data_IF_297435806909
#
_entry.id   IF_297435806909
#
_cell.length_a   1.000
_cell.length_b   1.000
_cell.length_c   1.000
_cell.angle_alpha   90.00
_cell.angle_beta   90.00
_cell.angle_gamma   90.00
#
_symmetry.space_group_name_H-M   'P 1'
#
loop_
_entity.id
_entity.type
_entity.pdbx_description
1 polymer ?
#
# COMPACT_ATOMS: atom_id res chain seq x y z
N UNK A 1 -8.71 28.16 -12.76
CA UNK A 1 -10.46 28.23 -11.51
C UNK A 1 -9.84 26.55 -11.30
N UNK A 2 -9.86 26.26 -9.89
CA UNK A 2 -9.84 26.59 -8.55
C UNK A 2 -8.59 25.37 -7.59
N UNK A 3 -7.86 25.96 -6.96
CA UNK A 3 -6.94 25.21 -6.29
C UNK A 3 -7.84 24.79 -5.25
N UNK A 4 -7.58 23.26 -5.08
CA UNK A 4 -8.04 22.54 -3.40
C UNK A 4 -8.22 23.27 -2.17
N UNK A 5 -9.10 23.86 -1.59
CA UNK A 5 -9.30 25.01 -0.24
C UNK A 5 -8.13 25.01 0.95
N UNK A 6 -7.26 23.58 0.23
CA UNK A 6 -6.11 23.65 2.26
C UNK A 6 -4.53 24.14 1.36
N UNK A 7 -4.54 24.61 -0.08
CA UNK A 7 -3.32 25.21 -0.65
C UNK A 7 -3.21 26.60 -0.80
N UNK A 8 -4.18 27.15 -0.12
CA UNK A 8 -5.00 28.45 -0.80
C UNK A 8 -4.39 29.18 0.31
N UNK A 9 -5.05 28.76 1.49
CA UNK A 9 -4.99 30.02 2.96
C UNK A 9 -3.76 29.95 3.19
N UNK A 10 -2.94 29.96 2.44
CA UNK A 10 -1.00 31.09 2.78
C UNK A 10 -0.71 32.25 1.90
N UNK A 11 -2.18 32.72 1.06
CA UNK A 11 -1.01 33.88 0.39
C UNK A 11 -2.27 34.40 0.40
N UNK A 12 -2.17 35.40 1.51
CA UNK A 12 -2.82 37.20 1.50
C UNK A 12 -2.68 38.11 2.70
N UNK A 13 -1.95 38.54 3.14
CA UNK A 13 -1.76 39.66 3.63
C UNK A 13 -0.79 40.83 3.47
N UNK A 14 -1.00 41.86 4.19
CA UNK A 14 -0.20 43.26 3.25
C UNK A 14 1.20 43.23 3.76
N UNK A 15 2.36 44.35 3.37
CA UNK A 15 3.33 44.56 4.25
C UNK A 15 3.96 45.26 4.86
N UNK A 16 4.29 45.01 6.10
CA UNK A 16 5.21 45.59 7.35
C UNK A 16 6.05 44.99 8.19
N UNK A 17 7.36 45.13 8.23
CA UNK A 17 8.17 44.39 9.34
C UNK A 17 7.94 42.80 9.35
N UNK A 18 9.68 42.68 8.86
CA UNK A 18 10.32 41.05 9.03
C UNK A 18 10.65 41.81 10.51
N UNK A 19 11.24 40.42 11.35
CA UNK A 19 12.61 40.14 11.69
C UNK A 19 12.35 38.36 10.79
N UNK A 20 13.97 38.31 10.79
CA UNK A 20 14.12 37.25 9.96
C UNK A 20 13.56 35.47 10.44
N UNK A 21 13.10 35.05 9.62
CA UNK A 21 13.27 33.24 9.32
C UNK A 21 12.53 32.42 10.63
N UNK A 22 10.84 32.55 9.93
CA UNK A 22 10.33 31.30 10.05
C UNK A 22 9.33 31.02 9.22
N UNK A 23 9.12 30.21 8.38
CA UNK A 23 8.42 29.89 7.31
C UNK A 23 7.61 28.98 8.13
N UNK A 24 5.82 28.98 8.59
CA UNK A 24 5.05 28.29 8.77
C UNK A 24 4.89 27.62 7.51
N UNK A 25 4.96 26.38 7.59
CA UNK A 25 4.63 25.16 6.75
C UNK A 25 4.40 23.95 7.40
N UNK A 26 3.14 22.72 6.98
CA UNK A 26 2.73 21.54 7.25
C UNK A 26 4.09 21.26 7.47
N UNK A 27 4.61 20.70 8.45
CA UNK A 27 5.72 19.64 8.66
C UNK A 27 5.60 18.08 8.27
N UNK A 28 6.51 18.48 7.30
CA UNK A 28 6.44 16.75 6.34
C UNK A 28 7.09 15.98 7.29
N UNK A 29 6.67 14.70 8.41
CA UNK A 29 7.61 14.18 9.35
C UNK A 29 7.83 12.63 8.13
N UNK A 30 9.42 13.05 8.11
CA UNK A 30 9.61 11.70 7.75
C UNK A 30 9.79 10.62 9.00
N UNK A 31 8.67 10.34 9.30
CA UNK A 31 8.39 8.98 10.08
C UNK A 31 9.61 8.26 9.97
N UNK A 32 11.00 8.16 10.66
CA UNK A 32 11.38 6.73 10.62
C UNK A 32 10.59 5.59 11.20
N UNK A 33 9.52 5.23 9.99
CA UNK A 33 9.41 4.20 10.59
C UNK A 33 10.41 3.15 10.17
N UNK A 34 11.35 2.85 10.93
CA UNK A 34 12.58 1.33 10.80
C UNK A 34 11.98 0.94 9.58
N UNK A 35 13.19 0.86 8.70
CA UNK A 35 12.35 -0.56 7.51
C UNK A 35 12.23 -1.46 8.55
N UNK A 36 11.11 -1.97 9.22
CA UNK A 36 10.27 -3.00 9.07
C UNK A 36 10.73 -3.87 7.90
N UNK A 37 11.81 -4.85 8.14
CA UNK A 37 12.64 -5.72 7.29
C UNK A 37 11.87 -6.07 6.01
N UNK A 38 11.83 -6.09 4.80
CA UNK A 38 11.39 -6.72 3.61
C UNK A 38 11.46 -8.07 3.99
N UNK A 39 11.10 -8.84 5.51
CA UNK A 39 10.72 -9.51 5.69
C UNK A 39 9.87 -10.90 4.91
N UNK A 40 11.06 -10.71 3.28
CA UNK A 40 10.27 -12.31 2.62
C UNK A 40 10.08 -13.24 3.54
N UNK A 41 8.93 -13.33 4.06
CA UNK A 41 7.79 -14.59 4.91
C UNK A 41 7.86 -14.01 6.78
N UNK A 42 6.94 -13.27 6.50
CA UNK A 42 5.99 -13.72 7.83
C UNK A 42 4.67 -13.22 7.21
N UNK A 43 4.17 -14.58 6.92
CA UNK A 43 2.86 -15.01 7.13
C UNK A 43 2.30 -15.69 8.29
N UNK A 44 3.11 -15.66 9.43
CA UNK A 44 2.04 -15.67 10.35
C UNK A 44 3.25 -15.01 12.00
N UNK A 45 2.00 -14.14 12.44
CA UNK A 45 2.45 -13.88 13.95
C UNK A 45 2.72 -14.63 15.15
N UNK A 46 3.64 -14.68 15.59
CA UNK A 46 3.97 -15.44 16.73
C UNK A 46 4.23 -13.85 17.71
N UNK A 47 3.30 -13.60 18.73
CA UNK A 47 3.84 -13.40 19.71
C UNK A 47 4.85 -12.50 20.52
N UNK A 48 5.25 -11.65 20.67
CA UNK A 48 6.30 -10.99 21.49
C UNK A 48 5.68 -9.40 22.26
N UNK A 49 4.88 -9.34 23.19
CA UNK A 49 5.06 -7.92 23.97
C UNK A 49 5.31 -8.82 25.63
N UNK A 50 5.91 -8.74 26.38
CA UNK A 50 6.15 -8.64 27.49
C UNK A 50 5.50 -7.37 28.63
N UNK A 51 4.19 -7.84 28.86
CA UNK A 51 3.85 -6.91 30.12
C UNK A 51 3.96 -7.30 31.28
N UNK A 52 4.49 -6.65 32.65
CA UNK A 52 4.96 -7.13 34.01
C UNK A 52 4.23 -8.26 34.29
N UNK A 53 3.85 -8.76 35.34
CA UNK A 53 3.25 -9.61 36.51
C UNK A 53 3.05 -8.65 37.41
N UNK A 54 1.90 -8.92 37.59
CA UNK A 54 1.02 -8.61 39.04
C UNK A 54 -0.28 -9.23 39.30
N UNK A 55 -0.31 -9.82 40.61
CA UNK A 55 -0.76 -11.53 40.69
C UNK A 55 -2.04 -10.69 41.30
N UNK A 56 -3.18 -12.04 41.63
CA UNK A 56 -4.16 -12.87 42.50
C UNK A 56 -5.78 -11.54 42.11
N UNK A 57 -6.58 -12.49 42.01
CA UNK A 57 -7.31 -13.57 42.09
C UNK A 57 -8.62 -13.93 41.99
N UNK A 58 -9.98 -14.96 42.18
CA UNK A 58 -10.50 -15.80 40.77
C UNK A 58 -12.20 -15.75 40.99
N UNK A 59 -12.88 -16.13 40.33
CA UNK A 59 -13.94 -17.32 39.48
C UNK A 59 -15.05 -16.44 39.59
N UNK A 60 -16.22 -16.95 38.76
CA UNK A 60 -17.65 -17.36 37.97
C UNK A 60 -18.43 -16.38 38.14
N UNK A 61 -18.92 -16.88 36.82
CA UNK A 61 -20.19 -16.52 36.00
C UNK A 61 -21.88 -16.62 36.54
N UNK A 62 -22.93 -15.78 36.07
CA UNK A 62 -23.39 -16.25 35.12
C UNK A 62 -24.13 -14.98 34.67
N UNK A 63 -24.01 -14.79 32.83
CA UNK A 63 -25.17 -13.81 32.27
C UNK A 63 -26.14 -14.32 32.60
N UNK A 64 -27.53 -12.93 32.57
CA UNK A 64 -28.18 -12.78 30.92
C UNK A 64 -28.66 -11.75 30.50
N UNK A 65 -29.36 -10.99 29.90
CA UNK A 65 -29.42 -11.33 27.80
C UNK A 65 -30.06 -9.96 27.01
N UNK A 66 -29.50 -10.49 26.09
CA UNK A 66 -29.40 -9.62 24.57
C UNK A 66 -30.27 -8.61 24.38
N UNK A 67 -29.79 -7.71 23.63
CA UNK A 67 -30.49 -6.83 22.56
C UNK A 67 -29.48 -6.50 21.93
N UNK A 68 -29.68 -5.73 20.53
CA UNK A 68 -28.65 -7.02 19.72
C UNK A 68 -27.58 -6.37 18.90
N UNK A 69 -26.48 -7.14 18.64
CA UNK A 69 -25.57 -7.21 17.54
C UNK A 69 -26.19 -7.05 16.21
N UNK A 70 -25.92 -5.74 15.66
CA UNK A 70 -25.76 -5.81 14.12
C UNK A 70 -24.26 -6.66 13.97
N UNK A 71 -24.52 -7.77 12.80
CA UNK A 71 -23.99 -8.87 12.59
C UNK A 71 -22.12 -8.27 12.01
N UNK A 72 -21.19 -8.76 12.61
CA UNK A 72 -19.93 -8.03 12.17
C UNK A 72 -19.69 -9.10 10.53
N UNK A 73 -21.15 -9.57 9.83
CA UNK A 73 -21.14 -10.18 8.41
C UNK A 73 -20.87 -8.74 7.58
N UNK A 74 -21.10 -7.67 7.63
CA UNK A 74 -20.86 -6.59 6.52
C UNK A 74 -19.42 -6.73 6.22
N UNK A 75 -18.64 -6.42 6.81
CA UNK A 75 -17.24 -5.94 6.91
C UNK A 75 -16.16 -7.15 6.35
N UNK A 76 -17.04 -8.31 6.18
CA UNK A 76 -16.28 -9.46 5.51
C UNK A 76 -16.63 -10.30 4.12
N UNK A 77 -17.77 -9.43 3.63
CA UNK A 77 -18.38 -9.58 2.27
C UNK A 77 -17.76 -8.46 1.18
N UNK A 78 -17.39 -7.40 1.76
CA UNK A 78 -17.31 -6.25 1.20
C UNK A 78 -15.67 -6.42 0.69
N UNK A 79 -14.96 -6.87 1.82
CA UNK A 79 -13.43 -7.16 1.97
C UNK A 79 -12.38 -8.13 1.18
N UNK A 80 -11.80 -8.37 -0.02
CA UNK A 80 -10.50 -9.07 0.21
C UNK A 80 -9.24 -8.40 0.97
N UNK A 81 -9.50 -8.98 2.20
CA UNK A 81 -8.90 -8.43 3.62
C UNK A 81 -8.18 -7.69 3.77
N UNK A 82 -8.07 -6.51 4.05
CA UNK A 82 -7.14 -5.61 4.95
C UNK A 82 -6.99 -4.93 6.29
N UNK A 83 -8.66 -5.50 7.02
CA UNK A 83 -9.17 -4.86 8.12
C UNK A 83 -8.94 -5.69 8.98
N UNK A 84 -7.73 -5.55 10.21
CA UNK A 84 -7.33 -5.97 11.53
C UNK A 84 -7.94 -5.03 12.47
N UNK A 85 -9.29 -6.22 13.02
CA UNK A 85 -9.85 -5.03 14.41
C UNK A 85 -8.99 -5.61 15.43
N UNK A 86 -8.24 -5.14 15.94
CA UNK A 86 -7.74 -5.75 17.36
C UNK A 86 -8.37 -4.62 18.24
N UNK A 87 -8.82 -4.43 19.48
CA UNK A 87 -9.44 -3.60 20.67
C UNK A 87 -9.57 -1.95 20.26
N UNK A 88 -10.53 -2.33 19.83
CA UNK A 88 -10.33 -0.27 19.22
C UNK A 88 -9.67 0.47 18.59
N UNK A 89 -8.85 -0.55 17.94
CA UNK A 89 -7.62 -0.01 16.85
C UNK A 89 -7.84 -0.57 15.48
N UNK A 90 -8.26 0.20 14.42
CA UNK A 90 -8.03 -0.57 13.01
C UNK A 90 -7.02 -0.20 12.09
N UNK A 91 -6.68 -0.77 11.18
CA UNK A 91 -5.80 -0.51 10.41
C UNK A 91 -6.34 -0.72 9.13
N UNK A 92 -5.94 0.14 7.85
CA UNK A 92 -6.87 0.14 6.85
C UNK A 92 -5.74 0.26 5.82
N UNK A 93 -5.05 -0.44 4.72
CA UNK A 93 -4.62 0.16 3.53
C UNK A 93 -5.36 1.06 2.57
N UNK A 94 -5.26 1.95 2.44
CA UNK A 94 -6.33 2.67 0.92
C UNK A 94 -5.86 2.36 -0.23
N UNK A 95 -4.18 1.72 -1.00
CA UNK A 95 -4.34 0.97 -1.65
C UNK A 95 -2.94 -0.15 -1.11
N UNK A 96 -4.03 -1.45 -1.34
CA UNK A 96 -3.02 -2.30 -1.15
C UNK A 96 -1.84 -2.99 -2.22
N UNK A 97 -1.14 -2.83 -1.72
CA UNK A 97 0.39 -3.61 -2.27
C UNK A 97 0.52 -4.73 -3.34
N UNK A 98 -0.03 -5.74 -2.57
CA UNK A 98 -0.03 -7.08 -3.26
C UNK A 98 -0.93 -7.57 -2.70
N UNK A 99 -2.25 -8.01 -3.18
CA UNK A 99 -2.52 -7.70 -4.60
C UNK A 99 -2.76 -6.50 -4.25
N UNK A 100 -2.79 -5.38 -5.49
CA UNK A 100 -2.79 -4.16 -5.31
C UNK A 100 -4.62 -3.70 -6.00
N UNK A 101 -4.99 -2.77 -4.88
CA UNK A 101 -6.45 -2.75 -4.90
C UNK A 101 -7.05 -1.23 -4.18
N UNK A 102 -7.44 -0.66 -5.36
CA UNK A 102 -7.50 0.80 -3.70
C UNK A 102 -8.97 0.58 -3.12
N UNK A 103 -8.86 0.67 -1.69
CA UNK A 103 -9.83 0.61 -0.61
C UNK A 103 -10.61 1.84 -0.37
N UNK A 104 -12.03 1.77 -0.38
CA UNK A 104 -13.19 2.89 -0.34
C UNK A 104 -12.56 2.99 0.98
N UNK A 105 -11.79 3.80 1.38
CA UNK A 105 -11.09 4.03 2.96
C UNK A 105 -12.49 4.66 3.27
N UNK A 106 -12.96 6.29 2.86
CA UNK A 106 -13.66 6.38 3.57
C UNK A 106 -14.67 6.45 4.30
N UNK A 107 -15.62 5.13 3.41
CA UNK A 107 -16.55 4.24 3.60
C UNK A 107 -16.47 3.01 4.82
N UNK A 108 -15.25 2.66 4.82
CA UNK A 108 -14.51 1.92 5.80
C UNK A 108 -14.10 2.51 7.25
N UNK A 109 -13.99 3.76 7.30
CA UNK A 109 -13.77 4.39 8.41
C UNK A 109 -15.22 4.66 8.60
N UNK A 110 -16.00 5.08 8.18
CA UNK A 110 -17.25 5.65 8.57
C UNK A 110 -18.10 4.57 9.19
N UNK A 111 -17.47 2.92 8.43
CA UNK A 111 -18.29 1.82 8.87
C UNK A 111 -17.76 1.49 10.51
N UNK A 112 -15.87 1.59 10.46
CA UNK A 112 -15.54 0.91 11.93
C UNK A 112 -15.88 2.14 12.92
N UNK A 113 -16.26 3.04 12.30
CA UNK A 113 -17.07 4.34 13.85
C UNK A 113 -18.33 3.62 14.13
N UNK A 114 -19.59 2.95 13.42
CA UNK A 114 -20.32 2.75 13.40
C UNK A 114 -19.88 1.60 14.27
N UNK A 115 -19.15 0.19 14.28
CA UNK A 115 -19.06 -0.77 15.09
C UNK A 115 -18.22 -0.14 16.50
N UNK A 116 -18.15 0.73 16.73
CA UNK A 116 -17.35 1.03 18.08
C UNK A 116 -15.75 1.61 17.85
N UNK A 117 -15.23 1.46 16.39
CA UNK A 117 -13.70 1.26 16.84
C UNK A 117 -13.24 2.71 17.49
N UNK A 118 -12.41 2.84 18.19
CA UNK A 118 -12.24 4.04 18.83
C UNK A 118 -11.29 5.14 18.27
N UNK A 119 -10.46 4.07 17.29
CA UNK A 119 -8.88 4.52 16.32
C UNK A 119 -8.41 4.07 14.81
N UNK A 120 -8.47 4.48 13.67
CA UNK A 120 -8.63 4.03 12.71
C UNK A 120 -7.31 4.65 11.93
N UNK A 121 -6.49 3.76 11.66
CA UNK A 121 -5.24 4.61 10.83
C UNK A 121 -5.48 4.22 9.24
N UNK A 122 -5.14 4.89 8.69
CA UNK A 122 -4.72 4.28 7.11
C UNK A 122 -3.27 4.36 6.52
N UNK A 123 -3.06 3.72 6.40
CA UNK A 123 -2.00 3.15 5.67
C UNK A 123 -2.31 3.10 4.21
N UNK A 124 -1.56 4.95 4.13
CA UNK A 124 -1.75 5.21 2.64
C UNK A 124 -0.08 5.27 1.71
N UNK A 125 0.29 4.39 2.12
CA UNK A 125 1.95 4.48 1.63
C UNK A 125 1.76 4.29 -0.23
N UNK A 126 0.68 3.89 -0.46
CA UNK A 126 0.50 4.09 -2.34
C UNK A 126 -0.60 5.17 -2.33
N UNK A 127 -0.73 5.79 -2.21
CA UNK A 127 -1.77 6.20 -2.21
C UNK A 127 -1.78 8.15 -2.85
N UNK A 128 -1.01 8.99 -2.27
CA UNK A 128 -0.32 10.39 -2.80
C UNK A 128 0.30 10.34 -4.30
N UNK A 129 -0.48 10.67 -5.32
CA UNK A 129 -0.28 11.01 -6.72
C UNK A 129 -0.43 9.61 -7.49
N UNK A 130 -1.61 8.77 -6.57
CA UNK A 130 -1.96 7.95 -7.14
C UNK A 130 -4.01 7.84 -7.54
N UNK A 131 -4.00 8.38 -6.04
CA UNK A 131 -5.59 8.96 -6.06
C UNK A 131 -5.98 10.18 -5.48
N UNK A 132 -7.18 11.16 -5.53
CA UNK A 132 -7.39 12.09 -5.02
C UNK A 132 -7.61 11.69 -3.56
N UNK A 133 -6.89 13.03 -2.47
CA UNK A 133 -7.09 12.88 -1.35
C UNK A 133 -7.08 13.76 -0.46
N UNK A 134 -8.27 13.63 0.42
CA UNK A 134 -8.71 14.49 1.42
C UNK A 134 -8.90 14.05 2.64
N UNK A 135 -7.95 14.32 3.33
CA UNK A 135 -7.72 13.66 5.00
C UNK A 135 -8.83 13.67 6.00
N UNK A 136 -9.43 15.03 5.47
CA UNK A 136 -10.19 16.13 6.78
C UNK A 136 -11.72 14.65 5.97
N UNK A 137 -11.94 14.52 5.07
CA UNK A 137 -13.19 13.97 4.17
C UNK A 137 -13.17 12.66 4.57
N UNK A 138 -11.91 11.87 4.41
CA UNK A 138 -11.88 10.57 4.86
C UNK A 138 -12.06 9.89 6.46
N UNK A 139 -11.76 11.65 7.26
CA UNK A 139 -11.65 11.48 8.53
C UNK A 139 -11.10 10.12 9.29
N UNK A 140 -10.06 9.53 9.16
CA UNK A 140 -9.54 8.93 10.01
C UNK A 140 -8.52 9.76 11.13
N UNK A 141 -7.85 8.74 12.14
CA UNK A 141 -7.35 9.36 13.11
C UNK A 141 -5.70 10.11 12.83
N UNK A 142 -5.21 8.82 11.93
CA UNK A 142 -4.14 9.16 11.48
C UNK A 142 -4.13 8.99 9.89
N UNK A 143 -3.22 9.63 9.26
CA UNK A 143 -3.27 9.10 8.14
C UNK A 143 -1.96 9.44 7.10
N UNK A 144 -1.33 8.41 6.86
CA UNK A 144 0.70 8.61 6.27
C UNK A 144 0.37 7.71 4.78
N UNK A 145 1.12 8.92 4.20
CA UNK A 145 1.56 8.37 3.28
C UNK A 145 2.97 8.64 2.21
N UNK A 146 3.71 8.02 1.52
CA UNK A 146 4.85 8.09 1.38
C UNK A 146 4.81 9.35 -0.03
N UNK A 147 5.72 10.42 0.01
CA UNK A 147 6.11 11.15 -1.19
C UNK A 147 7.23 10.71 -2.26
N UNK A 148 7.83 9.35 -1.90
CA UNK A 148 9.11 8.88 -2.44
C UNK A 148 8.52 8.09 -3.59
N UNK A 149 7.02 7.50 -3.58
CA UNK A 149 6.32 6.01 -4.42
C UNK A 149 6.11 7.10 -5.68
N UNK A 150 5.02 7.85 -5.52
CA UNK A 150 4.25 8.39 -6.92
C UNK A 150 4.06 9.84 -7.10
N UNK A 151 5.17 10.45 -5.74
CA UNK A 151 4.75 12.11 -5.81
C UNK A 151 6.59 12.40 -5.97
N UNK A 152 6.82 11.82 -6.66
CA UNK A 152 8.67 11.80 -7.74
C UNK A 152 9.40 12.55 -6.43
N UNK A 153 9.59 12.82 -5.15
CA UNK A 153 10.07 13.07 -3.83
C UNK A 153 11.65 11.66 -4.03
N UNK A 154 12.54 11.97 -3.47
CA UNK A 154 13.42 11.38 -3.42
C UNK A 154 13.17 10.06 -2.17
N UNK A 155 13.63 8.88 -1.88
CA UNK A 155 13.78 8.34 -0.99
C UNK A 155 13.53 8.61 0.33
N UNK A 156 13.01 8.07 1.56
CA UNK A 156 12.59 7.96 2.81
C UNK A 156 12.09 9.47 3.15
N UNK A 157 11.22 10.43 2.83
CA UNK A 157 9.72 11.19 2.87
C UNK A 157 8.67 10.22 2.46
N UNK A 158 7.74 11.12 3.84
CA UNK A 158 6.34 10.88 3.76
C UNK A 158 5.78 11.96 4.50
N UNK A 159 4.68 11.49 4.86
CA UNK A 159 3.99 12.28 5.95
C UNK A 159 2.92 11.92 6.59
N UNK A 160 2.72 12.27 7.52
CA UNK A 160 2.19 11.69 8.64
C UNK A 160 1.12 13.12 9.25
N UNK A 161 -0.69 12.67 8.66
CA UNK A 161 -2.03 13.54 9.30
C UNK A 161 -2.30 13.03 10.34
N UNK A 162 -2.68 13.97 11.54
CA UNK A 162 -3.42 13.57 12.77
C UNK A 162 -4.99 14.54 12.38
N UNK A 163 -6.04 13.77 13.19
CA UNK A 163 -6.88 14.04 12.76
C UNK A 163 -7.42 15.40 14.21
N UNK A 164 -6.97 16.89 14.14
CA UNK A 164 -7.36 17.92 15.05
C UNK A 164 -8.28 17.68 16.00
N UNK A 165 -8.33 17.79 17.41
CA UNK A 165 -9.06 17.79 18.43
C UNK A 165 -9.39 16.27 19.07
N UNK A 166 -8.87 15.79 18.43
CA UNK A 166 -8.63 14.45 19.59
C UNK A 166 -8.37 14.37 20.31
N UNK A 167 -8.41 13.35 21.27
CA UNK A 167 -7.96 13.34 22.34
C UNK A 167 -6.30 12.94 22.37
N UNK A 168 -5.96 12.55 21.39
CA UNK A 168 -4.75 11.65 21.32
C UNK A 168 -3.81 12.59 20.87
N UNK A 169 -4.21 13.92 19.95
CA UNK A 169 -3.40 14.39 19.22
C UNK A 169 -2.26 15.48 20.03
N UNK A 170 -2.78 15.17 21.19
CA UNK A 170 -1.99 16.16 22.03
C UNK A 170 -1.03 15.44 22.87
N UNK A 171 -1.30 13.73 23.14
CA UNK A 171 -0.35 12.74 23.01
C UNK A 171 0.16 11.85 22.46
N UNK A 172 0.67 12.33 21.34
CA UNK A 172 1.41 11.59 20.08
C UNK A 172 2.80 12.29 20.28
N UNK A 173 4.29 11.88 20.78
CA UNK A 173 5.67 12.57 20.29
C UNK A 173 6.23 11.94 19.52
N UNK A 174 7.21 12.02 19.27
CA UNK A 174 8.18 11.47 17.89
C UNK A 174 8.70 10.49 18.93
N UNK A 175 9.20 9.03 18.21
CA UNK A 175 9.89 7.84 19.20
C UNK A 175 10.72 8.65 19.42
N UNK A 176 11.51 9.32 18.93
CA UNK A 176 12.81 9.81 18.83
C UNK A 176 13.06 10.69 19.58
N UNK A 177 13.35 10.83 20.82
CA UNK A 177 13.45 12.26 21.55
C UNK A 177 14.87 13.24 21.48
N UNK A 178 14.63 14.47 21.00
CA UNK A 178 15.60 15.44 20.69
C UNK A 178 15.13 16.52 21.53
N UNK A 179 15.86 17.48 20.96
CA UNK A 179 15.98 18.88 21.48
C UNK A 179 14.08 19.90 21.13
N UNK A 180 13.54 19.25 20.20
CA UNK A 180 11.92 19.63 20.79
C UNK A 180 11.06 18.46 21.01
N UNK A 181 11.50 18.30 21.96
CA UNK A 181 10.49 17.37 22.85
C UNK A 181 9.77 17.99 23.63
N UNK A 182 8.32 17.59 23.06
CA UNK A 182 6.79 18.22 24.39
C UNK A 182 6.55 19.56 23.39
N UNK A 183 7.59 19.86 22.06
CA UNK A 183 6.91 20.99 21.28
C UNK A 183 5.77 20.74 20.39
N UNK A 184 5.08 19.72 20.32
CA UNK A 184 4.67 18.86 19.58
C UNK A 184 4.94 17.95 18.55
N UNK A 185 4.42 17.19 18.10
CA UNK A 185 4.51 16.06 17.21
C UNK A 185 5.64 16.93 15.32
N UNK A 186 4.96 18.04 15.38
CA UNK A 186 5.58 18.60 13.84
C UNK A 186 7.00 18.77 14.53
N UNK A 187 7.24 19.96 15.69
CA UNK A 187 8.61 19.88 16.06
C UNK A 187 9.45 19.61 16.46
N UNK A 188 8.91 18.23 16.75
CA UNK A 188 9.62 17.12 17.34
C UNK A 188 10.37 16.09 16.58
N UNK A 189 9.63 16.23 15.17
CA UNK A 189 9.42 15.59 14.31
C UNK A 189 11.09 16.36 13.13
N UNK A 190 11.20 17.60 13.50
CA UNK A 190 12.03 18.19 12.60
C UNK A 190 13.76 18.11 12.58
N UNK A 191 13.81 18.04 13.85
CA UNK A 191 15.17 17.90 14.33
C UNK A 191 15.28 16.51 14.85
N UNK A 192 15.86 14.80 14.70
CA UNK A 192 15.80 13.92 15.47
C UNK A 192 17.26 13.58 15.47
N UNK A 193 18.36 14.42 15.60
CA UNK A 193 19.84 13.85 15.39
C UNK A 193 19.92 14.25 14.20
N UNK A 194 21.34 14.05 14.28
CA UNK A 194 22.34 13.42 13.17
C UNK A 194 21.85 12.61 11.77
N UNK A 195 21.13 13.11 10.88
CA UNK A 195 20.92 12.90 9.54
C UNK A 195 20.94 13.16 8.07
N UNK A 196 20.56 12.33 7.51
CA UNK A 196 20.72 13.16 5.93
C UNK A 196 18.92 13.40 6.18
N UNK A 197 18.59 15.27 5.79
CA UNK A 197 17.03 15.43 5.76
C UNK A 197 16.90 16.29 4.39
N UNK A 198 17.46 15.76 3.12
CA UNK A 198 17.39 16.74 1.89
C UNK A 198 16.38 16.01 1.43
N UNK A 199 15.94 14.76 1.51
CA UNK A 199 14.31 14.43 1.32
C UNK A 199 13.56 15.27 1.65
N UNK A 200 13.67 16.26 2.51
CA UNK A 200 12.55 16.70 3.35
C UNK A 200 12.17 18.26 3.06
N UNK A 201 13.32 18.83 2.75
CA UNK A 201 14.03 20.25 2.29
C UNK A 201 13.17 20.32 0.52
N UNK A 202 13.74 18.93 -0.21
CA UNK A 202 13.69 19.34 -1.49
C UNK A 202 11.64 19.18 -1.75
N UNK A 203 11.32 18.70 -0.94
CA UNK A 203 9.59 18.76 -0.94
C UNK A 203 8.88 19.92 -1.85
N UNK A 204 8.61 21.19 -1.41
CA UNK A 204 8.76 22.19 -2.33
C UNK A 204 8.95 22.29 -4.00
N UNK A 205 9.98 21.84 -4.22
CA UNK A 205 10.49 21.69 -5.57
C UNK A 205 10.19 20.47 -6.40
N UNK A 206 9.66 19.59 -5.76
CA UNK A 206 9.22 18.07 -6.07
C UNK A 206 7.33 18.88 -6.72
N UNK A 207 7.01 19.12 -5.56
CA UNK A 207 5.85 19.92 -6.03
C UNK A 207 5.73 20.97 -7.48
N UNK A 208 6.41 21.50 -7.35
CA UNK A 208 6.73 22.20 -8.62
C UNK A 208 7.51 21.56 -9.46
N UNK A 209 7.67 20.58 -9.64
CA UNK A 209 8.38 18.95 -10.68
C UNK A 209 6.88 18.88 -11.24
N UNK A 210 6.07 18.28 -10.32
CA UNK A 210 4.47 17.72 -10.65
C UNK A 210 4.17 18.63 -11.60
N UNK A 211 3.95 20.30 -10.45
CA UNK A 211 2.96 21.10 -11.58
C UNK A 211 3.37 21.34 -12.90
N UNK A 212 4.54 21.07 -13.11
CA UNK A 212 5.16 21.32 -15.07
C UNK A 212 4.52 20.18 -16.10
N UNK A 213 3.92 19.41 -15.32
CA UNK A 213 2.93 18.78 -16.20
C UNK A 213 1.84 19.26 -16.69
N UNK A 214 1.01 18.75 -17.46
CA UNK A 214 -0.41 19.70 -18.07
C UNK A 214 -1.49 18.55 -17.11
N UNK A 215 -2.25 19.69 -16.29
CA UNK A 215 -2.71 19.50 -15.53
C UNK A 215 -2.29 19.01 -13.78
N UNK A 216 -1.28 19.13 -13.86
CA UNK A 216 -0.20 19.41 -12.43
C UNK A 216 -0.90 17.38 -12.47
N UNK A 217 -0.51 17.35 -10.73
CA UNK A 217 -0.83 15.80 -10.14
C UNK A 217 -2.20 15.33 -11.04
N UNK A 218 -3.16 16.08 -11.09
CA UNK A 218 -4.38 15.68 -11.97
C UNK A 218 -4.49 14.80 -12.87
N UNK A 219 -3.85 15.53 -13.57
CA UNK A 219 -3.35 15.21 -15.05
C UNK A 219 -2.16 13.65 -14.84
N UNK A 220 -1.13 13.66 -13.98
CA UNK A 220 -0.47 12.49 -14.14
C UNK A 220 -1.25 11.61 -13.54
N UNK A 221 -2.19 11.51 -12.73
CA UNK A 221 -2.96 10.52 -12.05
C UNK A 221 -4.35 9.97 -13.71
N UNK A 222 -4.76 11.17 -13.96
CA UNK A 222 -6.01 10.43 -15.09
C UNK A 222 -5.03 9.94 -16.09
N UNK A 223 -3.85 10.40 -16.59
CA UNK A 223 -3.11 9.61 -17.93
C UNK A 223 -2.35 8.42 -17.36
N UNK A 224 -2.13 8.16 -15.67
CA UNK A 224 -1.85 6.48 -15.58
C UNK A 224 -2.50 6.07 -15.02
N UNK A 225 -3.84 6.35 -15.00
CA UNK A 225 -4.74 5.10 -14.59
C UNK A 225 -5.12 4.74 -15.35
N UNK A 226 -5.63 5.69 -16.95
CA UNK A 226 -5.99 5.34 -18.22
C UNK A 226 -4.71 3.96 -18.57
N UNK A 227 -4.16 4.50 -19.07
CA UNK A 227 -2.70 3.99 -18.93
C UNK A 227 -2.73 2.72 -18.94
N UNK A 228 -2.38 2.76 -17.22
CA UNK A 228 -2.00 1.48 -16.70
C UNK A 228 -3.13 0.06 -17.18
N UNK A 229 -4.84 0.92 -17.23
CA UNK A 229 -5.63 -0.16 -17.22
C UNK A 229 -5.48 -0.21 -18.31
N UNK A 230 -5.45 0.43 -19.72
CA UNK A 230 -5.20 -0.11 -21.29
C UNK A 230 -4.30 -1.01 -21.31
N UNK A 231 -2.85 -0.97 -20.74
CA UNK A 231 -2.07 -2.08 -20.88
C UNK A 231 -2.22 -3.18 -20.38
N UNK A 232 -2.71 -2.88 -18.99
CA UNK A 232 -3.94 -4.15 -18.26
C UNK A 232 -4.61 -5.27 -19.19
N UNK A 233 -5.43 -4.71 -20.06
CA UNK A 233 -6.05 -5.04 -20.64
C UNK A 233 -5.79 -5.94 -22.04
N UNK A 234 -4.90 -5.16 -22.82
CA UNK A 234 -3.76 -5.75 -23.58
C UNK A 234 -3.47 -6.67 -22.84
N UNK A 235 -2.76 -6.90 -21.96
CA UNK A 235 -2.10 -8.28 -21.35
C UNK A 235 -3.09 -9.41 -20.98
N UNK A 236 -4.09 -9.12 -20.47
CA UNK A 236 -5.03 -9.70 -20.20
C UNK A 236 -5.96 -10.48 -21.88
N UNK A 237 -6.46 -9.38 -22.82
CA UNK A 237 -6.50 -10.59 -23.81
C UNK A 237 -5.07 -11.16 -24.42
N UNK A 238 -4.21 -10.54 -24.21
CA UNK A 238 -2.98 -11.35 -24.91
C UNK A 238 -2.68 -13.19 -24.18
N UNK A 239 -3.55 -13.06 -23.06
CA UNK A 239 -2.79 -14.08 -22.28
C UNK A 239 -4.13 -14.91 -22.01
N UNK A 240 -5.34 -14.60 -22.91
CA UNK A 240 -6.61 -15.23 -22.34
C UNK A 240 -6.65 -15.29 -21.21
N UNK A 241 -6.84 -14.33 -20.25
CA UNK A 241 -7.08 -14.25 -18.57
C UNK A 241 -8.34 -12.73 -18.81
N UNK A 242 -7.81 -11.83 -17.30
CA UNK A 242 -8.64 -11.21 -16.72
C UNK A 242 -7.62 -9.66 -16.15
N UNK A 243 -8.38 -8.87 -15.55
CA UNK A 243 -8.00 -7.97 -14.49
C UNK A 243 -7.74 -8.43 -13.45
N UNK A 244 -6.89 -8.11 -12.41
CA UNK A 244 -7.58 -8.97 -11.23
C UNK A 244 -8.52 -8.16 -9.78
N UNK A 245 -8.91 -6.91 -10.66
CA UNK A 245 -9.81 -6.29 -10.23
C UNK A 245 -10.47 -5.16 -11.28
N UNK A 246 -11.67 -4.61 -11.01
CA UNK A 246 -12.31 -3.97 -11.89
C UNK A 246 -11.49 -2.31 -12.03
N UNK A 247 -11.71 -1.62 -12.97
CA UNK A 247 -10.66 -0.72 -13.45
C UNK A 247 -10.82 0.17 -12.27
N UNK A 248 -12.41 0.67 -11.89
CA UNK A 248 -12.68 2.20 -10.82
C UNK A 248 -11.96 1.31 -9.23
N UNK A 249 -11.35 0.18 -9.07
CA UNK A 249 -10.36 0.35 -7.99
C UNK A 249 -8.76 0.09 -8.42
N UNK A 250 -9.06 0.63 -9.56
CA UNK A 250 -7.11 0.73 -9.78
C UNK A 250 -6.60 1.76 -9.63
N UNK A 251 -5.82 2.22 -8.78
CA UNK A 251 -4.81 3.46 -9.24
C UNK A 251 -4.05 3.44 -10.34
N UNK A 252 -2.65 4.17 -9.93
CA UNK A 252 -1.99 3.98 -11.51
C UNK A 252 -0.71 2.38 -11.21
N UNK A 253 -1.62 1.19 -10.92
CA UNK A 253 -1.49 0.23 -10.70
C UNK A 253 -2.47 -0.95 -10.91
N UNK A 254 -2.32 -2.13 -11.55
CA UNK A 254 -3.12 -3.13 -11.80
C UNK A 254 -2.45 -4.51 -11.67
N UNK A 255 -3.97 -5.45 -11.47
CA UNK A 255 -2.99 -6.63 -11.26
C UNK A 255 -3.92 -7.45 -12.68
N UNK A 256 -2.92 -8.54 -13.26
CA UNK A 256 -3.26 -9.19 -14.15
C UNK A 256 -2.82 -10.50 -13.98
N UNK A 257 -3.92 -11.51 -14.45
CA UNK A 257 -4.01 -12.82 -14.29
C UNK A 257 -3.01 -13.40 -14.95
N UNK A 258 -2.13 -14.44 -15.07
CA UNK A 258 -1.18 -14.83 -15.61
C UNK A 258 -1.39 -16.33 -16.59
N UNK A 259 -1.36 -16.97 -17.12
CA UNK A 259 -2.00 -17.91 -18.22
C UNK A 259 -1.47 -19.37 -16.95
N UNK A 260 -2.67 -19.67 -16.55
CA UNK A 260 -2.25 -21.08 -15.66
C UNK A 260 -1.49 -22.36 -16.12
N UNK A 261 -1.04 -22.35 -17.20
CA UNK A 261 -0.45 -23.53 -17.78
C UNK A 261 1.16 -22.91 -17.18
N UNK A 262 1.57 -21.58 -17.02
CA UNK A 262 2.92 -21.17 -15.91
C UNK A 262 3.15 -22.45 -14.63
N UNK A 263 2.25 -22.47 -14.12
CA UNK A 263 1.96 -23.29 -12.96
C UNK A 263 2.44 -22.57 -11.82
N UNK A 264 2.25 -21.46 -11.56
CA UNK A 264 2.70 -21.01 -10.34
C UNK A 264 2.30 -21.09 -9.16
N UNK A 265 2.39 -21.87 -8.20
CA UNK A 265 1.86 -22.69 -7.25
C UNK A 265 2.31 -21.92 -5.82
N UNK A 266 3.32 -21.26 -5.53
CA UNK A 266 4.24 -20.42 -4.36
C UNK A 266 4.48 -19.47 -4.70
N UNK A 267 5.03 -18.67 -3.71
CA UNK A 267 5.65 -17.03 -3.50
C UNK A 267 7.09 -17.84 -4.16
N UNK A 268 7.71 -18.98 -3.72
CA UNK A 268 9.32 -19.14 -4.81
C UNK A 268 8.96 -19.32 -5.75
N UNK A 269 7.76 -19.79 -6.50
CA UNK A 269 8.02 -20.09 -8.12
C UNK A 269 7.78 -19.00 -8.54
N UNK A 270 6.55 -17.72 -7.70
CA UNK A 270 6.62 -16.77 -8.51
C UNK A 270 7.70 -15.45 -8.42
N UNK A 271 8.72 -15.86 -7.17
CA UNK A 271 10.18 -15.20 -7.33
C UNK A 271 11.11 -15.34 -8.64
N UNK A 272 11.07 -16.58 -8.75
CA UNK A 272 11.69 -17.36 -9.75
C UNK A 272 11.28 -16.78 -11.02
N UNK A 273 10.22 -16.98 -11.46
CA UNK A 273 9.68 -16.52 -12.67
C UNK A 273 9.96 -15.09 -13.02
N UNK A 274 10.32 -14.18 -11.67
CA UNK A 274 10.37 -13.23 -12.06
C UNK A 274 11.17 -12.82 -11.96
N UNK A 275 12.42 -13.40 -11.39
CA UNK A 275 13.89 -13.18 -11.77
C UNK A 275 14.41 -13.84 -13.65
N UNK A 276 13.70 -14.80 -13.45
CA UNK A 276 13.36 -14.82 -15.18
C UNK A 276 13.36 -14.16 -16.27
N UNK A 277 12.20 -13.34 -15.75
CA UNK A 277 11.92 -12.82 -16.40
C UNK A 277 12.49 -11.22 -16.82
N UNK A 278 13.10 -10.92 -15.49
CA UNK A 278 14.36 -9.86 -15.58
C UNK A 278 15.46 -10.06 -15.86
N UNK A 279 16.08 -11.51 -15.71
CA UNK A 279 17.46 -11.75 -16.49
C UNK A 279 17.47 -11.82 -18.17
N UNK A 280 16.31 -12.24 -18.42
CA UNK A 280 16.22 -13.13 -19.59
C UNK A 280 15.90 -12.21 -20.46
N UNK A 281 14.21 -11.48 -20.23
CA UNK A 281 13.89 -10.52 -21.03
C UNK A 281 13.81 -8.96 -20.46
N UNK A 282 15.09 -8.99 -19.83
CA UNK A 282 14.70 -7.44 -19.17
C UNK A 282 13.46 -6.98 -19.34
N UNK A 283 12.26 -7.43 -18.28
CA UNK A 283 11.82 -7.18 -17.83
C UNK A 283 11.41 -7.38 -16.17
N UNK A 284 11.13 -6.36 -15.31
CA UNK A 284 11.18 -6.70 -14.25
C UNK A 284 9.37 -5.57 -13.68
N UNK A 285 8.98 -7.01 -13.00
CA UNK A 285 7.39 -6.71 -12.67
C UNK A 285 7.16 -7.73 -10.99
N UNK A 286 6.86 -7.51 -10.41
CA UNK A 286 6.61 -8.11 -9.38
C UNK A 286 5.10 -8.64 -9.74
N UNK A 287 5.38 -10.75 -9.12
CA UNK A 287 4.48 -11.05 -9.61
C UNK A 287 3.80 -11.91 -7.81
N UNK A 288 2.46 -12.08 -8.10
CA UNK A 288 2.00 -12.33 -6.97
C UNK A 288 1.44 -13.43 -6.86
N UNK A 289 1.36 -14.57 -6.19
CA UNK A 289 0.52 -16.14 -5.76
C UNK A 289 -0.59 -15.75 -5.16
N UNK A 290 -1.53 -15.87 -5.74
CA UNK A 290 -2.71 -16.27 -5.04
C UNK A 290 -3.11 -17.83 -4.26
N UNK A 291 -2.86 -18.01 -2.93
CA UNK A 291 -2.51 -19.02 -2.33
C UNK A 291 -3.91 -19.86 -2.89
N UNK A 292 -4.24 -20.72 -2.99
CA UNK A 292 -5.35 -22.09 -3.25
C UNK A 292 -6.61 -22.35 -1.62
N UNK A 293 -5.98 -21.35 -0.92
CA UNK A 293 -6.29 -21.73 0.50
C UNK A 293 -7.58 -21.44 1.01
N UNK A 294 -8.20 -20.16 0.13
CA UNK A 294 -9.87 -19.65 1.16
C UNK A 294 -11.11 -20.49 0.46
N UNK A 295 -11.51 -21.26 1.29
CA UNK A 295 -12.55 -22.43 0.91
C UNK A 295 -13.97 -21.88 0.99
N UNK A 296 -14.02 -20.26 0.20
CA UNK A 296 -15.00 -19.11 0.25
C UNK A 296 -15.17 -18.89 -0.78
N UNK A 297 -13.83 -18.58 -2.00
CA UNK A 297 -13.73 -17.68 -2.72
C UNK A 297 -13.34 -18.93 -4.14
N UNK A 298 -14.51 -18.98 -5.46
CA UNK A 298 -14.14 -19.84 -6.31
C UNK A 298 -12.75 -19.19 -7.09
N UNK A 299 -11.71 -19.56 -7.13
CA UNK A 299 -10.65 -18.83 -8.11
C UNK A 299 -11.08 -18.85 -9.38
N UNK A 300 -10.80 -17.65 -9.65
CA UNK A 300 -10.37 -16.96 -10.66
C UNK A 300 -10.14 -18.34 -11.87
N UNK A 301 -11.07 -18.51 -13.30
CA UNK A 301 -10.19 -19.03 -14.59
C UNK A 301 -10.17 -18.42 -15.52
N UNK A 302 -8.98 -19.05 -16.25
CA UNK A 302 -8.54 -18.29 -17.71
C UNK A 302 -9.70 -19.19 -18.64
N UNK A 303 -9.71 -18.56 -19.90
CA UNK A 303 -10.14 -19.51 -21.09
C UNK A 303 -10.10 -20.41 -21.39
N UNK A 304 -9.37 -21.24 -20.57
CA UNK A 304 -9.36 -22.89 -20.64
C UNK A 304 -9.87 -23.17 -19.26
N UNK A 305 -10.70 -22.84 -18.81
CA UNK A 305 -11.59 -22.81 -17.61
C UNK A 305 -10.25 -23.21 -16.29
N UNK A 306 -9.05 -22.87 -16.53
CA UNK A 306 -8.72 -23.50 -15.34
C UNK A 306 -7.89 -22.31 -14.54
N UNK A 307 -8.27 -22.60 -13.05
CA UNK A 307 -7.45 -21.70 -12.01
C UNK A 307 -6.05 -21.13 -12.40
N UNK A 308 -6.72 -19.36 -11.98
CA UNK A 308 -5.41 -18.40 -11.95
C UNK A 308 -5.05 -18.29 -11.21
N UNK A 309 -3.71 -18.61 -10.59
CA UNK A 309 -2.79 -18.77 -9.43
C UNK A 309 -1.32 -17.50 -9.33
N UNK A 310 -1.26 -17.17 -10.89
CA UNK A 310 -0.26 -16.19 -10.81
C UNK A 310 -0.69 -14.94 -11.29
N UNK A 311 -0.52 -14.05 -10.54
CA UNK A 311 -0.99 -12.41 -11.31
C UNK A 311 0.42 -11.86 -11.10
N UNK A 312 0.85 -10.84 -12.52
CA UNK A 312 1.37 -10.35 -12.60
C UNK A 312 0.75 -8.50 -11.91
N UNK A 313 1.74 -7.46 -11.05
CA UNK A 313 1.36 -6.07 -10.96
C UNK A 313 2.24 -5.68 -11.72
N UNK A 314 1.38 -4.66 -12.95
CA UNK A 314 2.02 -3.62 -13.35
C UNK A 314 1.69 -1.77 -12.91
N UNK A 315 2.91 -1.26 -12.93
CA UNK A 315 2.33 0.22 -12.72
C UNK A 315 2.77 1.29 -14.18
N UNK A 316 2.15 2.07 -13.97
CA UNK A 316 2.46 2.76 -14.77
C UNK A 316 2.97 4.01 -14.36
N UNK A 317 3.69 4.90 -15.00
CA UNK A 317 4.01 6.09 -14.47
C UNK A 317 4.53 7.22 -15.92
N UNK A 318 4.28 8.19 -15.61
CA UNK A 318 4.80 9.50 -16.89
C UNK A 318 5.92 8.87 -17.88
N UNK A 319 6.84 8.13 -17.43
CA UNK A 319 8.19 7.82 -18.57
C UNK A 319 7.75 6.47 -19.06
N UNK A 320 6.26 5.72 -18.79
CA UNK A 320 6.26 4.21 -19.15
C UNK A 320 6.22 4.67 -20.46
N UNK A 321 6.38 3.53 -20.91
CA UNK A 321 5.95 3.51 -22.79
C UNK A 321 5.25 2.31 -23.36
N UNK A 322 4.79 2.15 -24.42
CA UNK A 322 3.73 1.09 -24.61
C UNK A 322 4.60 -0.32 -24.69
N UNK A 323 5.54 0.01 -25.53
CA UNK A 323 6.66 -1.02 -25.91
C UNK A 323 7.27 -1.51 -24.43
N UNK A 324 7.29 -1.60 -23.28
CA UNK A 324 7.33 -1.84 -22.35
C UNK A 324 6.87 -2.77 -22.06
N UNK A 325 5.37 -3.07 -22.15
CA UNK A 325 3.97 -3.45 -21.91
C UNK A 325 3.99 -4.84 -23.01
N UNK A 326 4.44 -4.11 -23.74
CA UNK A 326 4.33 -5.17 -25.03
C UNK A 326 5.98 -6.27 -25.13
N UNK A 327 7.19 -5.90 -24.46
CA UNK A 327 7.80 -6.84 -23.84
C UNK A 327 7.45 -7.59 -22.81
N UNK A 328 6.56 -7.85 -21.74
CA UNK A 328 6.09 -8.26 -20.86
C UNK A 328 5.36 -9.04 -21.16
N UNK A 329 4.37 -8.49 -22.62
CA UNK A 329 3.22 -9.71 -23.13
C UNK A 329 4.20 -10.81 -23.88
N UNK A 330 5.12 -10.31 -24.71
CA UNK A 330 5.68 -11.38 -25.86
C UNK A 330 6.38 -12.57 -24.93
N UNK A 331 7.62 -11.53 -24.04
CA UNK A 331 8.45 -12.88 -22.58
C UNK A 331 7.12 -13.86 -22.33
N UNK A 332 6.14 -13.62 -22.21
CA UNK A 332 4.99 -14.88 -21.31
C UNK A 332 4.48 -15.34 -22.29
N UNK A 333 3.79 -14.79 -23.61
CA UNK A 333 3.61 -15.77 -24.85
C UNK A 333 4.55 -16.52 -25.52
N UNK A 334 5.75 -16.41 -25.64
CA UNK A 334 6.83 -16.84 -25.53
C UNK A 334 7.16 -18.05 -24.49
N UNK A 335 7.27 -17.97 -23.53
CA UNK A 335 7.27 -18.86 -22.22
C UNK A 335 6.10 -19.86 -22.57
N UNK A 336 4.59 -19.68 -22.42
CA UNK A 336 3.47 -20.31 -23.26
C UNK A 336 4.03 -21.25 -24.39
N UNK A 337 4.11 -20.43 -25.51
CA UNK A 337 4.12 -21.52 -26.52
C UNK A 337 5.55 -22.22 -26.48
N UNK A 338 6.67 -22.52 -25.52
CA UNK A 338 7.50 -22.90 -25.43
C UNK A 338 6.90 -24.09 -24.32
N UNK A 339 6.27 -24.28 -23.91
CA UNK A 339 5.38 -24.97 -22.86
C UNK A 339 6.28 -25.58 -21.81
N UNK A 340 6.84 -24.02 -21.09
CA UNK A 340 7.41 -23.52 -19.56
C UNK A 340 6.36 -23.28 -18.78
N UNK A 341 6.70 -24.33 -17.54
CA UNK A 341 6.26 -24.36 -16.45
C UNK A 341 7.35 -23.83 -15.42
N UNK A 342 6.43 -23.39 -14.18
CA UNK A 342 7.43 -22.66 -12.78
C UNK A 342 8.31 -23.75 -12.54
N UNK A 343 7.89 -25.23 -12.48
CA UNK A 343 8.82 -26.17 -11.53
C UNK A 343 9.81 -26.03 -12.53
N UNK A 344 10.28 -25.93 -13.37
CA UNK A 344 11.63 -26.35 -14.22
C UNK A 344 13.24 -25.03 -13.86
N UNK A 345 12.20 -23.57 -12.96
CA UNK A 345 13.15 -23.30 -12.13
C UNK A 345 13.79 -23.89 -10.91
N UNK A 346 12.84 -24.57 -10.50
CA UNK A 346 12.73 -25.24 -9.08
C UNK A 346 14.59 -26.21 -8.88
N UNK A 347 14.82 -25.93 -8.09
CA UNK A 347 16.15 -26.66 -7.75
C UNK A 347 16.10 -28.20 -7.94
N UNK A 348 16.96 -28.85 -8.19
CA UNK A 348 16.72 -30.45 -8.27
C UNK A 348 16.95 -31.13 -6.99
N UNK A 349 15.81 -31.71 -6.27
CA UNK A 349 15.87 -32.27 -5.60
C UNK A 349 17.28 -32.97 -4.91
N UNK A 350 18.34 -32.43 -3.76
CA UNK A 350 19.26 -33.46 -3.25
C UNK A 350 17.95 -34.62 -2.76
N UNK A 351 19.02 -35.78 -3.92
CA UNK A 351 18.80 -36.98 -3.10
C UNK A 351 20.23 -37.66 -1.94
N UNK A 352 19.02 -37.13 -0.80
CA UNK A 352 20.03 -37.71 0.68
C UNK A 352 20.12 -38.79 0.76
N UNK A 353 20.98 -39.27 0.07
CA UNK A 353 21.09 -40.87 0.56
C UNK A 353 21.45 -41.11 1.82
N UNK A 354 20.61 -41.49 2.88
CA UNK A 354 20.65 -41.76 3.79
C UNK A 354 21.48 -43.24 3.69
N UNK A 355 23.12 -42.59 4.11
CA UNK A 355 23.88 -43.84 4.82
C UNK A 355 23.15 -44.70 5.91
N UNK A 356 23.03 -46.08 5.73
CA UNK A 356 22.19 -46.86 6.94
C UNK A 356 23.96 -46.86 7.50
N UNK A 357 23.64 -46.63 8.89
CA UNK A 357 24.92 -46.72 10.10
C UNK A 357 24.47 -48.67 10.61
#
# INVERSE_FOLDING_TARGET
TTLPPLLQSCCSMPPGALPRGTSLGATLCSCSITPMEQSRNLSRPTLLARAPLSSRYPSRSPSPPLTPLLPSSMLRSLLPRPVVVRSGFAVIDHITSMPSVLIPVKELVAICRQEGVDKVFVDAAHSVGQVPVDVRDIGADFYTSNLHKWFFCPPAVAFLHTRKGGPIASQLHHPVVSHEYGNGLPMESGWIGTRDYSAQIVVPEAIDFVNRFEGGIEGIRSRNHEKVVEMGRMLAEAWGTFLGSPPVMCGSMVMVGMPSCLCIESDDDALRVRTMLRKDFKVEVPIYYNTRQVEVQEIAKDNNSDPVTGYVRISHQVYNVKEEYERLRDAVNKLVAEGFTSAELRPAEKIIYSTEV
#
